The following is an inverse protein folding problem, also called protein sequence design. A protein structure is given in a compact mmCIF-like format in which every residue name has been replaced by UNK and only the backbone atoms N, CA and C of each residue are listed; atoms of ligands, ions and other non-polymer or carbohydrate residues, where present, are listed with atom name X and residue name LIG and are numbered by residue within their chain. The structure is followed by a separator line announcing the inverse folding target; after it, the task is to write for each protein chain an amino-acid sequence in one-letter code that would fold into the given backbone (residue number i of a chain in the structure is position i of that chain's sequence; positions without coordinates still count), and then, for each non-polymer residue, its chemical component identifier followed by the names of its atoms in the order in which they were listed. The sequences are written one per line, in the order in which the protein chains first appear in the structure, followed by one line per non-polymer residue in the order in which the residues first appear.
data_IF_457862848856
#
_entry.id   IF_457862848856
#
_cell.length_a   1.000
_cell.length_b   1.000
_cell.length_c   1.000
_cell.angle_alpha   90.00
_cell.angle_beta   90.00
_cell.angle_gamma   90.00
#
_symmetry.space_group_name_H-M   'P 1'
#
loop_
_entity.id
_entity.type
_entity.pdbx_description
1 polymer ?
#
# COMPACT_ATOMS: atom_id res chain seq x y z
N UNK A 1 -27.53 -2.38 33.12
CA UNK A 1 -28.66 -1.99 32.15
C UNK A 1 -28.75 -1.33 31.72
N UNK A 2 -29.74 -0.99 30.94
CA UNK A 2 -30.43 0.26 29.81
C UNK A 2 -31.46 0.96 30.30
N UNK A 3 -32.23 1.45 29.94
CA UNK A 3 -33.33 2.32 30.35
C UNK A 3 -34.86 1.55 29.74
N UNK A 4 -34.38 0.47 29.34
CA UNK A 4 -35.72 -0.49 29.02
C UNK A 4 -35.43 -1.37 29.99
N UNK A 5 -34.37 -2.10 31.35
CA UNK A 5 -34.19 -2.93 31.88
C UNK A 5 -33.42 -4.19 31.24
N UNK A 6 -33.14 -3.97 30.04
CA UNK A 6 -31.72 -5.07 29.56
C UNK A 6 -30.57 -5.03 29.99
N UNK A 7 -30.31 -5.99 30.81
CA UNK A 7 -28.61 -6.24 30.90
C UNK A 7 -28.17 -5.43 29.57
N UNK A 8 -26.98 -4.94 29.83
CA UNK A 8 -26.28 -4.36 28.95
C UNK A 8 -25.48 -5.88 28.26
N UNK A 9 -25.70 -5.81 27.35
CA UNK A 9 -24.95 -7.23 26.58
C UNK A 9 -23.56 -6.28 26.19
N UNK A 10 -22.97 -7.38 26.86
CA UNK A 10 -21.03 -7.18 26.67
C UNK A 10 -21.07 -7.77 25.29
N UNK A 11 -21.23 -6.82 24.41
CA UNK A 11 -20.38 -7.01 22.97
C UNK A 11 -19.09 -7.34 22.73
N UNK A 12 -18.68 -8.72 22.46
CA UNK A 12 -17.34 -8.97 22.59
C UNK A 12 -16.82 -7.85 21.15
N UNK A 13 -15.92 -7.88 21.33
CA UNK A 13 -15.19 -6.38 20.67
C UNK A 13 -13.70 -7.92 19.69
N UNK A 14 -13.08 -7.22 18.39
CA UNK A 14 -12.33 -8.14 17.86
C UNK A 14 -11.12 -6.99 18.28
N UNK A 15 -9.79 -7.70 19.21
CA UNK A 15 -9.14 -7.10 19.28
C UNK A 15 -7.80 -7.28 18.38
N UNK A 16 -7.91 -8.12 17.33
CA UNK A 16 -7.29 -7.81 16.37
C UNK A 16 -7.20 -6.62 15.20
N UNK A 17 -6.01 -6.17 15.42
CA UNK A 17 -5.15 -4.61 14.51
C UNK A 17 -4.66 -4.57 13.36
N UNK A 18 -4.46 -6.50 13.42
CA UNK A 18 -3.39 -6.63 12.11
C UNK A 18 -3.86 -6.97 10.90
N UNK A 19 -3.37 -5.94 9.62
CA UNK A 19 -3.80 -6.03 8.61
C UNK A 19 -3.64 -7.65 7.69
N UNK A 20 -4.03 -8.21 7.14
CA UNK A 20 -3.59 -9.64 6.02
C UNK A 20 -4.09 -10.24 5.03
N UNK A 21 -3.55 -11.26 4.49
CA UNK A 21 -3.77 -11.00 3.44
C UNK A 21 -4.57 -12.82 3.17
N UNK A 22 -5.67 -13.15 2.22
CA UNK A 22 -6.42 -13.90 2.70
C UNK A 22 -5.62 -15.25 1.51
N UNK A 23 -6.55 -16.30 1.41
CA UNK A 23 -6.07 -17.30 0.36
C UNK A 23 -6.84 -16.79 -0.67
N UNK A 24 -7.79 -15.77 -0.66
CA UNK A 24 -8.45 -15.33 -1.94
C UNK A 24 -7.33 -14.19 -2.58
N UNK A 25 -6.58 -13.74 -2.65
CA UNK A 25 -5.84 -12.82 -2.78
C UNK A 25 -5.97 -11.26 -2.22
N UNK A 26 -7.37 -11.20 -1.45
CA UNK A 26 -8.16 -10.08 -0.64
C UNK A 26 -6.71 -9.47 0.22
N UNK A 27 -6.55 -8.68 1.13
CA UNK A 27 -6.25 -7.87 1.93
C UNK A 27 -7.06 -7.63 3.07
N UNK A 28 -7.46 -8.36 4.52
CA UNK A 28 -8.51 -8.18 5.48
C UNK A 28 -8.09 -7.07 6.50
N UNK A 29 -8.88 -5.97 6.73
CA UNK A 29 -8.49 -5.15 8.12
C UNK A 29 -7.57 -5.77 9.36
N UNK A 30 -8.26 -6.84 9.52
CA UNK A 30 -7.71 -7.95 10.46
C UNK A 30 -8.48 -8.96 10.44
N UNK A 31 -7.80 -10.00 11.14
CA UNK A 31 -8.06 -11.25 11.41
C UNK A 31 -9.82 -11.86 11.63
N UNK A 32 -10.56 -11.10 12.58
CA UNK A 32 -11.87 -10.95 12.75
C UNK A 32 -12.96 -10.91 11.15
N UNK A 33 -12.56 -9.83 10.86
CA UNK A 33 -12.30 -9.62 9.32
C UNK A 33 -12.37 -10.60 8.03
N UNK A 34 -11.24 -11.21 8.42
CA UNK A 34 -11.28 -12.25 7.44
C UNK A 34 -11.91 -13.63 7.97
N UNK A 35 -12.16 -13.86 9.16
CA UNK A 35 -13.14 -15.16 9.39
C UNK A 35 -14.46 -14.65 9.38
N UNK A 36 -15.37 -13.18 9.56
CA UNK A 36 -16.80 -12.89 9.03
C UNK A 36 -16.61 -13.11 7.68
N UNK A 37 -15.59 -12.69 6.61
CA UNK A 37 -15.41 -12.69 5.58
C UNK A 37 -15.43 -14.74 5.09
N UNK A 38 -14.95 -15.54 5.27
CA UNK A 38 -14.89 -16.99 5.06
C UNK A 38 -16.17 -17.61 5.57
N UNK A 39 -17.18 -16.78 6.72
CA UNK A 39 -18.01 -17.05 6.84
C UNK A 39 -19.36 -17.11 5.88
N UNK A 40 -19.15 -15.58 5.77
CA UNK A 40 -20.00 -15.25 4.43
C UNK A 40 -19.94 -15.96 3.15
N UNK A 41 -18.51 -16.57 2.31
CA UNK A 41 -18.14 -17.01 1.40
C UNK A 41 -18.60 -18.65 1.57
N UNK A 42 -18.64 -18.70 2.90
CA UNK A 42 -19.43 -20.59 3.03
C UNK A 42 -21.13 -20.68 2.93
N UNK A 43 -21.46 -19.70 3.52
CA UNK A 43 -22.85 -19.18 2.68
C UNK A 43 -23.08 -19.23 1.84
N UNK A 44 -22.06 -18.41 0.82
CA UNK A 44 -22.74 -18.28 -0.32
C UNK A 44 -22.21 -19.52 -1.42
N UNK A 45 -21.48 -20.41 -0.78
CA UNK A 45 -21.07 -21.68 -1.38
C UNK A 45 -19.86 -21.85 -2.21
N UNK A 46 -19.11 -20.34 -1.64
CA UNK A 46 -17.65 -20.22 -1.82
C UNK A 46 -16.95 -20.85 -1.18
N UNK A 47 -15.85 -21.07 -1.50
CA UNK A 47 -13.97 -21.36 -0.90
C UNK A 47 -14.41 -21.14 0.19
N UNK A 48 -13.85 -21.60 1.45
CA UNK A 48 -13.31 -20.86 2.85
C UNK A 48 -11.99 -19.90 2.73
N UNK A 49 -12.18 -19.04 3.21
CA UNK A 49 -11.01 -17.95 3.06
C UNK A 49 -10.09 -18.29 3.86
N UNK A 50 -8.88 -19.04 4.12
CA UNK A 50 -7.74 -18.82 5.07
C UNK A 50 -7.17 -17.79 5.04
N UNK A 51 -6.52 -17.47 6.12
CA UNK A 51 -5.02 -16.21 6.22
C UNK A 51 -3.82 -17.28 5.30
N UNK A 52 -3.41 -16.68 4.26
CA UNK A 52 -2.40 -16.26 3.94
C UNK A 52 -1.02 -16.52 4.32
N UNK A 53 -0.93 -14.60 4.84
CA UNK A 53 0.18 -14.07 5.47
C UNK A 53 -0.40 -13.28 6.21
N UNK A 54 -0.17 -12.84 7.33
CA UNK A 54 -0.27 -12.00 8.27
C UNK A 54 0.53 -10.84 8.42
N UNK A 55 0.39 -10.23 6.67
CA UNK A 55 0.78 -9.35 6.57
C UNK A 55 -0.58 -8.57 5.53
N UNK A 56 -0.69 -7.20 4.47
CA UNK A 56 -1.00 -7.03 3.39
C UNK A 56 -0.89 -7.76 2.35
N UNK A 57 -1.90 -7.95 1.48
CA UNK A 57 -1.59 -9.08 0.28
C UNK A 57 -0.48 -8.44 -0.39
N UNK A 58 0.60 -8.70 -1.02
CA UNK A 58 1.40 -8.27 -2.09
C UNK A 58 1.03 -7.57 -3.45
N UNK A 59 1.01 -5.97 -3.90
CA UNK A 59 0.48 -5.69 -4.60
C UNK A 59 1.86 -4.69 -5.50
N UNK A 60 1.62 -4.73 -7.00
CA UNK A 60 2.62 -4.17 -7.77
C UNK A 60 2.99 -2.58 -7.86
N UNK A 61 3.81 -2.03 -8.04
CA UNK A 61 3.77 -0.92 -7.75
C UNK A 61 3.50 -0.27 -8.56
N UNK A 62 3.11 1.09 -8.06
CA UNK A 62 1.79 2.01 -8.91
C UNK A 62 2.29 3.48 -8.56
N UNK A 63 2.48 4.53 -9.56
CA UNK A 63 2.83 5.86 -9.63
C UNK A 63 1.32 6.58 -9.52
N UNK A 64 0.87 6.54 -8.22
CA UNK A 64 -0.42 7.25 -7.56
C UNK A 64 -0.07 8.54 -7.98
N UNK A 65 1.21 9.29 -7.68
CA UNK A 65 1.52 10.85 -7.77
C UNK A 65 2.58 10.95 -9.44
N UNK A 66 2.45 10.93 -10.42
CA UNK A 66 3.41 10.83 -11.52
C UNK A 66 4.18 12.62 -11.38
N UNK A 67 5.50 12.53 -11.76
CA UNK A 67 6.16 13.42 -11.87
C UNK A 67 6.00 14.25 -12.79
N UNK A 68 5.96 15.93 -12.44
CA UNK A 68 5.39 16.87 -13.56
C UNK A 68 6.71 17.39 -14.44
N UNK A 69 6.50 17.89 -15.70
CA UNK A 69 7.39 18.63 -16.44
C UNK A 69 7.71 19.81 -15.98
N UNK A 70 9.08 20.17 -15.32
CA UNK A 70 9.63 21.08 -14.67
C UNK A 70 10.59 22.12 -15.83
N UNK A 71 10.56 23.16 -16.23
CA UNK A 71 11.86 23.92 -17.00
C UNK A 71 12.55 25.23 -15.67
N UNK A 72 13.64 25.55 -15.78
CA UNK A 72 14.30 26.27 -15.11
C UNK A 72 15.22 26.89 -16.23
N UNK A 73 15.94 28.06 -15.36
CA UNK A 73 16.94 28.29 -16.21
C UNK A 73 17.94 27.85 -15.85
N UNK A 74 19.24 27.50 -16.76
CA UNK A 74 20.57 26.81 -16.89
C UNK A 74 21.34 27.35 -16.02
N UNK A 75 22.16 26.61 -14.95
CA UNK A 75 22.43 26.88 -13.74
C UNK A 75 21.59 26.72 -12.72
N UNK A 76 20.36 26.69 -12.55
CA UNK A 76 19.40 26.16 -11.54
C UNK A 76 18.87 25.02 -11.01
N UNK A 77 18.47 24.32 -9.95
CA UNK A 77 18.38 23.20 -9.40
C UNK A 77 17.06 23.20 -10.16
N UNK A 78 16.38 21.93 -10.60
CA UNK A 78 15.63 21.33 -10.88
C UNK A 78 14.68 20.49 -9.83
N UNK A 79 13.39 19.91 -9.46
CA UNK A 79 13.12 18.53 -8.81
C UNK A 79 11.92 18.13 -9.14
N UNK A 80 11.93 16.91 -9.63
CA UNK A 80 11.41 16.03 -9.90
C UNK A 80 10.97 14.96 -8.31
N UNK A 81 9.55 14.89 -8.77
CA UNK A 81 9.01 13.99 -7.44
C UNK A 81 8.11 12.98 -7.98
N UNK A 82 7.92 12.15 -7.39
CA UNK A 82 6.88 10.60 -7.17
C UNK A 82 6.64 10.44 -6.67
N UNK A 83 4.85 10.04 -6.25
CA UNK A 83 4.49 9.21 -4.77
C UNK A 83 3.86 7.93 -6.15
N UNK A 84 4.60 6.85 -5.25
CA UNK A 84 4.66 5.28 -5.44
C UNK A 84 4.07 4.27 -4.75
N UNK A 85 2.88 3.65 -4.64
CA UNK A 85 2.73 2.67 -3.80
C UNK A 85 2.95 1.45 -3.49
N UNK A 86 2.75 0.51 -2.88
CA UNK A 86 3.00 -1.01 -3.48
C UNK A 86 3.33 -1.67 -2.22
N UNK A 87 3.19 -3.22 -2.38
CA UNK A 87 3.41 -4.04 -1.18
C UNK A 87 4.15 -4.75 -1.79
N UNK A 88 5.70 -4.85 -1.15
CA UNK A 88 6.10 -4.70 -0.27
C UNK A 88 6.54 -3.03 -0.93
N UNK A 89 6.99 -2.00 0.10
CA UNK A 89 7.29 -0.84 -0.67
C UNK A 89 8.60 -0.93 -1.70
N UNK A 90 7.62 -0.28 -2.56
CA UNK A 90 8.96 -0.40 -4.44
C UNK A 90 10.33 0.28 -4.37
N UNK A 91 10.69 -0.21 -4.91
CA UNK A 91 12.34 0.83 -5.14
C UNK A 91 11.77 1.38 -6.50
N UNK A 92 12.28 2.69 -5.98
CA UNK A 92 11.99 3.92 -7.37
C UNK A 92 13.58 4.14 -7.78
N UNK A 93 13.80 4.06 -9.20
CA UNK A 93 14.90 4.44 -10.27
C UNK A 93 14.67 5.80 -11.31
N UNK A 94 15.75 6.26 -11.23
CA UNK A 94 15.18 7.40 -11.87
C UNK A 94 16.07 7.45 -13.33
N UNK A 95 15.87 7.42 -14.56
CA UNK A 95 16.04 7.06 -15.80
C UNK A 95 16.22 9.22 -16.61
N UNK A 96 17.06 8.95 -17.15
CA UNK A 96 17.78 9.94 -17.91
C UNK A 96 17.76 9.38 -19.51
N UNK A 97 17.07 10.18 -20.44
CA UNK A 97 16.69 9.62 -21.66
C UNK A 97 17.48 10.71 -22.45
N UNK A 98 18.85 10.49 -22.75
CA UNK A 98 19.64 11.44 -23.63
C UNK A 98 19.32 11.06 -25.34
N UNK A 99 19.38 12.31 -26.28
CA UNK A 99 19.38 11.95 -27.76
C UNK A 99 20.25 10.57 -28.13
N UNK A 100 21.33 10.49 -27.33
CA UNK A 100 22.18 9.15 -27.77
C UNK A 100 22.20 8.13 -26.79
N UNK A 101 21.08 8.08 -26.43
CA UNK A 101 21.03 6.59 -25.63
C UNK A 101 19.98 6.59 -24.26
N UNK A 102 19.48 6.30 -23.62
CA UNK A 102 19.08 6.04 -22.31
C UNK A 102 20.16 5.88 -20.91
N UNK A 103 20.23 5.89 -19.78
CA UNK A 103 21.24 6.28 -18.66
C UNK A 103 20.56 6.30 -17.43
N UNK A 104 21.06 5.52 -16.44
CA UNK A 104 20.49 5.36 -15.19
C UNK A 104 21.18 6.71 -14.50
N UNK A 105 20.50 7.47 -14.04
CA UNK A 105 20.95 8.21 -13.04
C UNK A 105 21.65 8.27 -11.78
N UNK A 106 22.68 8.33 -11.56
CA UNK A 106 22.93 7.82 -10.49
C UNK A 106 23.59 9.29 -9.55
N UNK A 107 23.18 9.65 -8.17
CA UNK A 107 23.84 10.77 -7.50
C UNK A 107 25.03 11.03 -7.95
N UNK A 108 25.17 12.63 -8.41
CA UNK A 108 26.52 13.30 -8.94
C UNK A 108 25.74 14.48 -8.07
N UNK A 109 27.21 15.22 -8.99
CA UNK A 109 27.66 16.76 -8.33
C UNK A 109 26.54 17.51 -8.71
N UNK A 110 25.71 16.86 -9.86
CA UNK A 110 24.34 18.00 -10.08
C UNK A 110 22.81 17.21 -10.04
N UNK A 111 22.87 16.51 -9.89
CA UNK A 111 21.35 15.35 -9.81
C UNK A 111 21.51 14.31 -8.27
N UNK A 112 20.73 14.34 -7.22
CA UNK A 112 20.24 14.21 -6.07
C UNK A 112 19.22 13.22 -6.13
N UNK A 113 19.05 12.14 -5.88
CA UNK A 113 17.93 11.07 -5.50
C UNK A 113 17.45 10.98 -4.13
N UNK A 114 16.06 11.67 -3.65
CA UNK A 114 15.51 11.97 -2.16
C UNK A 114 14.55 10.80 -2.66
N UNK A 115 14.71 9.76 -1.83
CA UNK A 115 13.70 9.18 -1.70
C UNK A 115 12.70 9.64 -0.51
N UNK A 116 11.84 9.95 -0.48
CA UNK A 116 10.79 10.70 0.94
C UNK A 116 10.00 9.15 1.26
N UNK A 117 10.31 8.85 2.08
CA UNK A 117 9.33 8.50 3.30
C UNK A 117 8.15 8.72 3.70
N UNK A 118 7.23 8.43 3.58
CA UNK A 118 5.87 8.59 4.34
C UNK A 118 5.42 7.56 5.14
N UNK A 119 5.62 7.52 6.37
CA UNK A 119 5.08 6.57 7.45
C UNK A 119 3.93 7.07 7.06
#
# INVERSE_FOLDING_TARGET
MDSRGVPREARCECNDQVEMCGSDGKTYRNYCHLMESSKLAKIEQKPAIKVFKRKPCDSAPEITLPPVSVSNKTGSNVFLTCEVAGVPLPVVEWLYIAPTGKQIVYPSKYIYVVGQIKI
#
